data_IF_030073685691
#
_entry.id   IF_030073685691
#
_cell.length_a   1.000
_cell.length_b   1.000
_cell.length_c   1.000
_cell.angle_alpha   90.00
_cell.angle_beta   90.00
_cell.angle_gamma   90.00
#
_symmetry.space_group_name_H-M   'P 1'
#
loop_
_entity.id
_entity.type
_entity.pdbx_description
1 polymer ?
#
# COMPACT_ATOMS: atom_id res chain seq x y z
N UNK A 1 1.57 -51.56 -0.82
CA UNK A 1 0.85 -51.81 0.48
C UNK A 1 0.71 -50.81 1.45
N UNK A 2 1.00 -50.63 2.53
CA UNK A 2 1.19 -49.49 3.71
C UNK A 2 0.65 -48.10 2.92
N UNK A 3 1.32 -47.46 2.13
CA UNK A 3 1.27 -45.99 1.56
C UNK A 3 -0.24 -46.07 1.35
N UNK A 4 -0.66 -46.86 0.12
CA UNK A 4 -2.00 -46.78 -0.27
C UNK A 4 -3.31 -47.69 0.43
N UNK A 5 -3.04 -48.00 1.40
CA UNK A 5 -4.15 -48.35 2.25
C UNK A 5 -3.99 -47.67 3.49
N UNK A 6 -2.65 -46.85 3.67
CA UNK A 6 -2.80 -45.90 5.05
C UNK A 6 -4.40 -45.02 5.55
N UNK A 7 -4.70 -44.62 4.28
CA UNK A 7 -6.14 -43.64 5.06
C UNK A 7 -6.99 -44.91 5.64
N UNK A 8 -6.97 -46.28 5.00
CA UNK A 8 -7.96 -47.49 6.08
C UNK A 8 -7.04 -47.39 7.39
N UNK A 9 -5.69 -47.42 7.56
CA UNK A 9 -5.22 -48.23 8.27
C UNK A 9 -5.33 -47.58 9.85
N UNK A 10 -5.45 -46.23 9.67
CA UNK A 10 -5.35 -45.11 10.58
C UNK A 10 -6.86 -44.68 10.61
N UNK A 11 -7.89 -44.56 11.92
CA UNK A 11 -8.54 -44.42 12.85
C UNK A 11 -8.33 -42.85 12.67
N UNK A 12 -9.44 -42.05 11.83
CA UNK A 12 -9.74 -40.36 12.08
C UNK A 12 -8.68 -39.90 11.25
N UNK A 13 -7.84 -40.65 10.30
CA UNK A 13 -7.00 -39.71 9.38
C UNK A 13 -7.57 -39.99 7.93
N UNK A 14 -8.78 -39.68 7.82
CA UNK A 14 -9.56 -39.40 6.53
C UNK A 14 -8.81 -39.43 5.30
N UNK A 15 -9.26 -39.64 4.03
CA UNK A 15 -8.17 -39.59 2.83
C UNK A 15 -8.53 -37.82 2.82
N UNK A 16 -8.87 -37.36 2.38
CA UNK A 16 -9.35 -35.78 2.40
C UNK A 16 -8.33 -35.30 3.52
N UNK A 17 -8.51 -35.63 4.76
CA UNK A 17 -7.99 -34.51 5.96
C UNK A 17 -6.04 -35.02 5.66
N UNK A 18 -5.91 -35.98 5.41
CA UNK A 18 -4.60 -36.22 4.72
C UNK A 18 -3.96 -35.61 4.04
N UNK A 19 -4.78 -35.29 2.78
CA UNK A 19 -4.44 -34.49 1.23
C UNK A 19 -4.40 -33.23 1.82
N UNK A 20 -5.18 -32.70 2.82
CA UNK A 20 -5.21 -31.61 3.87
C UNK A 20 -4.02 -31.32 4.68
N UNK A 21 -3.49 -31.90 4.88
CA UNK A 21 -2.40 -32.35 5.95
C UNK A 21 -1.05 -32.16 5.14
N UNK A 22 -1.06 -33.00 4.12
CA UNK A 22 -0.01 -32.86 3.40
C UNK A 22 0.63 -31.78 2.57
N UNK A 23 -0.65 -31.13 1.69
CA UNK A 23 -0.45 -29.39 1.47
C UNK A 23 -0.08 -28.89 2.25
N UNK A 24 -0.57 -28.61 3.58
CA UNK A 24 -0.14 -27.94 4.29
C UNK A 24 1.39 -28.64 5.00
N UNK A 25 2.08 -29.15 5.46
CA UNK A 25 2.89 -30.07 5.41
C UNK A 25 4.00 -29.21 4.04
N UNK A 26 3.55 -29.85 3.05
CA UNK A 26 4.39 -29.48 2.34
C UNK A 26 4.55 -27.74 1.48
N UNK A 27 3.61 -26.99 1.84
CA UNK A 27 3.77 -25.79 2.26
C UNK A 27 4.85 -25.39 3.65
N UNK A 28 4.55 -25.70 4.29
CA UNK A 28 5.56 -25.56 5.30
C UNK A 28 6.73 -25.77 5.33
N UNK A 29 7.37 -27.00 4.65
CA UNK A 29 8.64 -27.38 4.26
C UNK A 29 9.08 -26.97 3.58
N UNK A 30 8.35 -26.43 2.03
CA UNK A 30 9.20 -25.94 1.16
C UNK A 30 9.23 -23.75 1.79
N UNK A 31 8.78 -23.69 2.37
CA UNK A 31 8.88 -22.38 3.24
C UNK A 31 9.62 -22.10 3.82
N UNK A 32 10.41 -23.00 4.89
CA UNK A 32 11.42 -23.40 5.58
C UNK A 32 12.49 -23.38 5.08
N UNK A 33 12.49 -24.28 3.63
CA UNK A 33 13.58 -24.31 2.98
C UNK A 33 13.98 -23.21 2.44
N UNK A 34 13.46 -22.98 1.56
CA UNK A 34 13.34 -21.39 0.84
C UNK A 34 14.10 -20.19 1.82
N UNK A 35 13.42 -20.41 2.75
CA UNK A 35 13.63 -19.13 3.76
C UNK A 35 12.92 -17.85 2.77
N UNK A 36 11.57 -18.23 2.77
CA UNK A 36 10.35 -17.79 2.40
C UNK A 36 10.28 -16.52 3.23
N UNK A 37 10.46 -15.34 2.97
CA UNK A 37 10.85 -13.78 3.82
C UNK A 37 8.93 -13.04 3.52
N UNK A 38 8.49 -12.71 4.35
CA UNK A 38 7.54 -12.47 4.28
C UNK A 38 7.08 -10.89 3.92
N UNK A 39 8.75 -10.10 4.42
CA UNK A 39 8.91 -9.03 4.30
C UNK A 39 9.06 -8.34 2.72
N UNK A 40 9.50 -9.25 2.21
CA UNK A 40 9.51 -9.20 0.39
C UNK A 40 8.75 -9.52 -0.49
N UNK A 41 7.33 -9.46 -0.13
CA UNK A 41 6.36 -9.98 -0.46
C UNK A 41 5.88 -8.71 -1.40
N UNK A 42 5.85 -8.76 -2.95
CA UNK A 42 5.80 -7.61 -3.43
C UNK A 42 4.21 -7.83 -4.19
N UNK A 43 3.58 -8.77 -3.59
CA UNK A 43 1.52 -8.50 -3.93
C UNK A 43 1.35 -7.19 -3.45
N UNK A 44 1.67 -7.10 -1.88
CA UNK A 44 1.15 -5.88 -1.23
C UNK A 44 1.77 -4.68 -1.72
N UNK A 45 2.60 -4.00 -2.61
CA UNK A 45 3.15 -3.36 -3.55
C UNK A 45 1.84 -3.27 -4.18
N UNK A 46 1.82 -4.49 -5.20
CA UNK A 46 0.58 -4.49 -6.81
C UNK A 46 -0.56 -3.96 -5.96
N UNK A 47 -0.94 -4.80 -4.88
CA UNK A 47 -2.35 -4.28 -4.65
C UNK A 47 -2.07 -3.04 -4.11
N UNK A 48 -1.55 -2.62 -3.78
CA UNK A 48 -1.81 -1.01 -2.78
C UNK A 48 -1.60 -0.19 -3.81
N UNK A 49 -0.79 -0.12 -5.37
CA UNK A 49 -0.91 0.98 -6.26
C UNK A 49 -2.07 0.71 -7.10
N UNK A 50 -2.51 -0.33 -7.06
CA UNK A 50 -3.58 -0.33 -8.06
C UNK A 50 -4.81 -0.19 -7.47
N UNK A 51 -4.93 -0.40 -5.85
CA UNK A 51 -6.20 0.69 -5.15
C UNK A 51 -6.04 2.26 -5.13
N UNK A 52 -4.57 2.38 -5.03
CA UNK A 52 -4.27 4.06 -5.21
C UNK A 52 -4.52 4.46 -6.26
N UNK A 53 -4.42 4.08 -7.59
CA UNK A 53 -4.93 3.95 -8.64
C UNK A 53 -6.69 4.26 -8.61
N UNK A 54 -7.46 3.54 -8.46
CA UNK A 54 -8.41 3.29 -8.73
C UNK A 54 -8.87 4.37 -7.42
N UNK A 55 -8.48 4.35 -5.94
CA UNK A 55 -9.14 5.53 -5.16
C UNK A 55 -8.96 6.85 -5.81
N UNK A 56 -7.67 7.12 -6.32
CA UNK A 56 -7.74 8.65 -7.43
C UNK A 56 -8.58 9.34 -8.13
N UNK A 57 -9.35 7.79 -9.04
CA UNK A 57 -10.40 7.76 -9.93
C UNK A 57 -11.72 8.00 -9.00
N UNK A 58 -11.82 7.65 -8.28
CA UNK A 58 -13.28 6.90 -7.31
C UNK A 58 -13.27 8.60 -6.50
N UNK A 59 -12.34 8.72 -5.59
CA UNK A 59 -12.55 10.35 -5.24
C UNK A 59 -13.13 11.34 -6.17
N UNK A 60 -11.87 11.48 -7.26
CA UNK A 60 -12.37 11.95 -8.46
C UNK A 60 -13.94 12.37 -8.81
N UNK A 61 -14.47 10.97 -9.44
CA UNK A 61 -15.67 10.68 -9.56
C UNK A 61 -16.68 10.98 -8.81
N UNK A 62 -16.43 11.06 -6.95
CA UNK A 62 -17.15 11.14 -5.96
C UNK A 62 -17.28 12.47 -5.81
N UNK A 63 -16.41 13.74 -5.92
CA UNK A 63 -16.03 14.63 -5.78
C UNK A 63 -16.90 15.34 -6.69
N UNK A 64 -17.09 15.23 -7.97
CA UNK A 64 -17.46 15.89 -9.01
C UNK A 64 -19.30 15.93 -8.72
N UNK A 65 -19.28 14.73 -8.39
CA UNK A 65 -21.11 14.02 -7.69
C UNK A 65 -21.13 15.27 -6.63
N UNK A 66 -20.41 15.60 -5.99
CA UNK A 66 -20.88 16.74 -4.39
C UNK A 66 -21.37 17.51 -4.91
N UNK A 67 -20.50 18.25 -5.62
CA UNK A 67 -20.13 19.48 -6.82
C UNK A 67 -21.96 19.73 -7.42
N UNK A 68 -22.14 18.46 -8.12
CA UNK A 68 -23.33 18.81 -9.12
C UNK A 68 -24.36 18.79 -7.82
N UNK A 69 -24.37 17.59 -7.27
CA UNK A 69 -25.36 17.66 -5.95
C UNK A 69 -25.71 19.03 -4.87
N UNK A 70 -24.10 19.79 -4.61
CA UNK A 70 -24.38 20.00 -3.47
C UNK A 70 -24.74 22.33 -4.87
N UNK A 71 -24.16 21.76 -5.89
CA UNK A 71 -24.14 23.21 -6.80
C UNK A 71 -25.78 23.59 -7.05
N UNK A 72 -26.78 22.40 -6.81
CA UNK A 72 -28.10 22.87 -6.78
C UNK A 72 -28.34 24.17 -5.62
N UNK A 73 -27.91 24.28 -4.62
CA UNK A 73 -28.24 24.39 -3.47
C UNK A 73 -26.90 25.99 -3.40
N UNK A 74 -25.77 25.57 -3.87
CA UNK A 74 -25.05 26.73 -3.71
C UNK A 74 -23.92 27.13 -4.89
N UNK A 75 -24.54 26.99 -6.11
CA UNK A 75 -23.74 26.96 -7.41
C UNK A 75 -22.80 28.06 -7.42
N UNK A 76 -22.48 28.97 -6.87
CA UNK A 76 -21.48 29.65 -6.74
C UNK A 76 -19.74 28.90 -6.41
N UNK A 77 -19.85 28.19 -5.35
CA UNK A 77 -19.26 27.77 -4.75
C UNK A 77 -18.44 27.18 -5.69
N UNK A 78 -18.76 26.40 -6.70
CA UNK A 78 -17.93 26.22 -7.76
C UNK A 78 -16.64 26.87 -8.61
N UNK A 79 -17.13 27.80 -8.37
CA UNK A 79 -16.29 29.10 -8.92
C UNK A 79 -15.46 29.41 -8.49
N UNK A 80 -14.92 29.71 -6.72
CA UNK A 80 -14.76 29.75 -5.77
C UNK A 80 -13.60 29.09 -5.50
N UNK A 81 -13.62 27.58 -4.84
CA UNK A 81 -13.44 26.56 -4.74
C UNK A 81 -12.90 25.80 -5.56
N UNK A 82 -11.75 25.62 -6.86
CA UNK A 82 -11.56 24.88 -7.56
C UNK A 82 -11.03 23.19 -7.33
N UNK A 83 -10.77 23.18 -6.16
CA UNK A 83 -10.03 22.20 -5.70
C UNK A 83 -11.34 21.23 -5.16
N UNK A 84 -11.24 19.71 -5.17
CA UNK A 84 -12.14 18.78 -5.56
C UNK A 84 -12.50 18.62 -3.82
N UNK A 85 -11.01 18.51 -3.01
CA UNK A 85 -10.76 17.83 -1.53
C UNK A 85 -11.46 19.19 -0.97
N UNK A 86 -11.12 20.34 -0.65
CA UNK A 86 -11.34 21.45 -0.11
C UNK A 86 -13.01 21.58 -0.60
N UNK A 87 -13.31 21.48 -1.92
CA UNK A 87 -14.65 21.62 -1.95
C UNK A 87 -15.51 20.76 -0.95
N UNK A 88 -15.28 19.64 -0.59
CA UNK A 88 -16.41 18.70 0.02
C UNK A 88 -15.77 18.84 1.37
N UNK A 89 -14.63 19.27 1.95
CA UNK A 89 -14.30 19.88 3.40
C UNK A 89 -15.40 21.36 3.62
N UNK A 90 -15.69 22.31 2.75
CA UNK A 90 -16.23 23.21 2.81
C UNK A 90 -17.69 23.15 2.76
N UNK A 91 -18.08 22.30 1.74
CA UNK A 91 -19.84 21.92 1.73
C UNK A 91 -20.22 20.97 3.12
N UNK A 92 -19.07 20.13 3.33
CA UNK A 92 -19.40 19.48 4.99
C UNK A 92 -19.72 20.68 6.34
N UNK A 93 -19.03 21.94 6.23
CA UNK A 93 -18.59 22.92 7.22
C UNK A 93 -19.86 23.82 7.09
N UNK A 94 -19.81 24.08 5.63
CA UNK A 94 -21.14 25.15 5.55
C UNK A 94 -22.75 24.36 5.89
N UNK A 95 -22.84 23.30 5.44
CA UNK A 95 -24.11 22.69 5.26
C UNK A 95 -25.21 23.92 4.44
N UNK A 96 -25.93 24.52 5.63
CA UNK A 96 -27.26 25.24 4.53
C UNK A 96 -26.64 26.84 4.56
N UNK A 97 -26.73 27.17 3.29
CA UNK A 97 -26.25 28.55 2.99
C UNK A 97 -26.42 29.27 4.07
N UNK A 98 -27.57 29.55 4.74
CA UNK A 98 -28.70 30.44 5.26
C UNK A 98 -28.26 30.84 6.59
N UNK A 99 -27.55 29.16 7.20
CA UNK A 99 -26.57 29.30 8.41
C UNK A 99 -25.29 30.03 8.58
N UNK A 100 -24.70 30.53 7.62
CA UNK A 100 -23.61 31.06 7.43
C UNK A 100 -23.59 32.30 8.05
N UNK A 101 -22.15 32.75 8.95
CA UNK A 101 -22.60 33.81 9.83
C UNK A 101 -20.90 34.16 10.12
N UNK A 102 -20.59 35.57 10.09
CA UNK A 102 -19.27 36.09 10.03
C UNK A 102 -18.71 35.41 11.41
N UNK A 103 -19.01 34.35 11.93
CA UNK A 103 -18.57 33.63 13.21
C UNK A 103 -17.97 32.29 12.56
N UNK A 104 -18.36 31.89 11.40
CA UNK A 104 -17.98 30.75 10.56
C UNK A 104 -16.97 30.70 9.61
N UNK A 105 -16.56 32.09 9.40
CA UNK A 105 -15.36 33.00 9.01
C UNK A 105 -14.23 32.11 9.41
N UNK A 106 -13.94 32.28 10.46
CA UNK A 106 -12.49 31.53 11.19
C UNK A 106 -12.37 30.33 10.96
N UNK A 107 -12.99 28.98 10.77
CA UNK A 107 -13.63 27.95 10.48
C UNK A 107 -13.63 27.37 9.01
N UNK A 108 -13.65 28.72 8.13
CA UNK A 108 -13.50 28.52 6.72
C UNK A 108 -12.05 28.66 6.18
N UNK A 109 -11.79 29.56 6.67
CA UNK A 109 -10.57 30.28 6.95
C UNK A 109 -9.26 29.29 7.05
N UNK A 110 -9.68 28.16 8.13
CA UNK A 110 -8.87 27.23 8.51
C UNK A 110 -8.69 26.01 7.22
N UNK A 111 -9.77 26.00 6.83
CA UNK A 111 -10.43 25.21 5.70
C UNK A 111 -9.54 25.00 3.86
N UNK A 112 -9.65 26.80 4.03
CA UNK A 112 -9.24 27.31 2.85
C UNK A 112 -7.91 27.58 2.57
N UNK A 113 -7.57 27.66 3.82
CA UNK A 113 -6.36 28.76 4.23
C UNK A 113 -6.23 30.09 3.35
N UNK A 114 -6.72 30.53 3.25
CA UNK A 114 -7.06 31.76 2.09
C UNK A 114 -8.29 32.74 2.94
N UNK A 115 -7.95 33.89 3.54
CA UNK A 115 -8.75 34.93 3.99
C UNK A 115 -9.79 35.61 2.94
N UNK A 116 -9.28 36.04 1.51
CA UNK A 116 -9.94 36.42 0.50
C UNK A 116 -11.34 35.52 0.29
N UNK A 117 -10.77 34.03 0.38
CA UNK A 117 -11.98 33.05 -0.70
C UNK A 117 -12.97 32.78 0.83
N UNK A 118 -12.14 32.74 1.94
CA UNK A 118 -13.77 32.82 2.61
C UNK A 118 -14.54 33.57 2.76
N UNK A 119 -14.07 35.46 2.83
CA UNK A 119 -14.96 36.33 2.58
C UNK A 119 -15.55 36.08 1.32
N UNK A 120 -15.38 35.85 -0.21
CA UNK A 120 -15.76 35.54 -0.68
C UNK A 120 -16.93 34.78 -1.21
N UNK A 121 -16.97 33.40 -0.29
CA UNK A 121 -17.69 32.94 0.10
C UNK A 121 -18.70 32.91 0.79
N UNK A 122 -18.75 33.97 1.59
CA UNK A 122 -19.48 34.60 2.51
C UNK A 122 -20.03 35.89 1.99
N UNK A 123 -19.58 36.40 0.66
CA UNK A 123 -19.99 36.96 -0.08
C UNK A 123 -21.08 37.01 -0.73
N UNK A 124 -20.70 35.29 -1.38
CA UNK A 124 -21.36 34.86 -2.21
C UNK A 124 -22.72 33.95 -1.65
N UNK A 125 -22.83 33.81 -0.40
CA UNK A 125 -23.55 32.55 0.38
C UNK A 125 -24.91 33.78 0.02
N UNK A 126 -24.54 35.43 0.44
CA UNK A 126 -25.54 35.86 0.83
C UNK A 126 -25.94 37.44 -0.45
N UNK A 127 -25.58 36.89 -1.78
CA UNK A 127 -25.87 37.10 -2.51
C UNK A 127 -26.34 35.93 -3.93
N UNK A 128 -26.40 34.20 -3.26
CA UNK A 128 -26.28 33.41 -3.82
C UNK A 128 -27.89 33.50 -4.53
N UNK A 129 -28.43 33.21 -5.65
CA UNK A 129 -29.38 32.71 -6.61
C UNK A 129 -29.74 30.81 -6.43
N UNK A 130 -28.72 30.23 -5.73
CA UNK A 130 -29.51 28.65 -5.82
C UNK A 130 -30.39 28.67 -4.65
N UNK A 131 -31.00 27.09 -4.95
CA UNK A 131 -32.88 26.80 -4.78
C UNK A 131 -32.16 26.15 -3.20
N UNK A 132 -33.28 26.79 -2.19
CA UNK A 132 -33.62 25.44 -0.69
C UNK A 132 -33.65 24.06 -0.63
N UNK A 133 -32.81 23.79 0.01
CA UNK A 133 -32.95 21.98 -0.39
C UNK A 133 -33.07 21.81 1.10
N UNK A 134 -34.02 20.44 1.01
CA UNK A 134 -34.47 19.84 2.36
C UNK A 134 -33.16 19.42 3.23
N UNK A 135 -33.69 19.40 4.42
CA UNK A 135 -33.39 19.38 5.56
C UNK A 135 -32.85 17.45 5.43
N UNK A 136 -33.30 16.69 4.76
CA UNK A 136 -33.06 15.05 4.64
C UNK A 136 -31.84 15.37 3.27
N UNK A 137 -32.01 15.92 2.88
CA UNK A 137 -30.91 15.68 1.08
C UNK A 137 -29.60 16.69 1.68
N UNK A 138 -29.48 17.00 2.37
CA UNK A 138 -28.88 17.93 3.35
C UNK A 138 -27.79 17.00 3.80
N UNK A 139 -28.35 16.33 4.76
CA UNK A 139 -27.89 15.18 5.57
C UNK A 139 -27.29 14.53 4.86
N UNK A 140 -28.04 14.15 3.77
CA UNK A 140 -26.88 12.74 2.80
C UNK A 140 -25.84 13.73 1.83
N UNK A 141 -25.87 14.82 1.31
CA UNK A 141 -24.26 15.46 0.92
C UNK A 141 -23.44 15.46 2.14
N UNK A 142 -24.18 15.71 3.43
CA UNK A 142 -22.71 15.76 4.16
C UNK A 142 -22.57 14.25 4.33
N UNK A 143 -23.23 13.85 4.72
CA UNK A 143 -22.92 12.14 4.82
C UNK A 143 -21.82 11.44 3.46
N UNK A 144 -22.23 12.21 2.48
CA UNK A 144 -21.36 11.67 1.07
C UNK A 144 -20.26 12.38 1.36
N UNK A 145 -20.21 13.74 1.16
CA UNK A 145 -19.05 14.54 1.77
C UNK A 145 -18.09 13.76 2.45
N UNK A 146 -18.58 13.65 4.16
CA UNK A 146 -17.25 13.00 5.05
C UNK A 146 -16.88 11.61 4.26
N UNK A 147 -17.54 11.31 3.51
CA UNK A 147 -17.24 9.93 3.03
C UNK A 147 -16.17 9.83 1.99
N UNK A 148 -16.33 11.08 1.37
CA UNK A 148 -14.63 11.43 0.24
C UNK A 148 -14.10 12.03 0.55
N UNK A 149 -14.22 12.73 2.07
CA UNK A 149 -12.78 13.42 2.82
C UNK A 149 -12.20 12.18 3.48
N UNK A 150 -12.99 10.90 4.11
CA UNK A 150 -12.51 8.96 4.43
C UNK A 150 -11.71 8.61 3.61
N UNK A 151 -12.35 9.27 2.40
CA UNK A 151 -11.51 8.11 1.26
C UNK A 151 -9.96 9.42 0.60
N UNK A 152 -10.11 10.32 0.56
CA UNK A 152 -9.17 11.15 0.78
C UNK A 152 -7.80 10.85 1.55
N UNK A 153 -8.17 11.27 3.30
CA UNK A 153 -7.36 10.73 3.95
C UNK A 153 -6.81 9.40 3.89
N UNK A 154 -7.31 8.42 3.98
CA UNK A 154 -7.55 6.86 3.47
C UNK A 154 -6.23 6.97 2.44
N UNK A 155 -6.72 7.48 1.29
CA UNK A 155 -5.60 7.46 0.30
C UNK A 155 -4.14 8.15 0.54
N UNK A 156 -4.10 8.95 1.26
CA UNK A 156 -2.83 9.60 2.12
C UNK A 156 -2.40 8.55 2.68
N UNK A 157 -2.90 7.93 3.56
CA UNK A 157 -2.49 6.53 4.80
C UNK A 157 -1.81 5.84 3.61
N UNK A 158 -2.32 5.34 2.65
CA UNK A 158 -2.10 4.29 1.59
C UNK A 158 -0.35 4.78 0.92
N UNK A 159 -0.83 5.97 0.80
CA UNK A 159 0.72 6.53 -0.03
C UNK A 159 1.99 6.42 0.51
N UNK A 160 1.92 6.78 2.19
CA UNK A 160 2.61 6.60 3.32
C UNK A 160 3.21 4.89 3.58
N UNK A 161 1.71 4.04 3.47
CA UNK A 161 1.98 2.78 3.61
C UNK A 161 3.16 2.21 2.30
N UNK A 162 3.15 2.57 1.08
CA UNK A 162 3.10 1.97 -0.06
C UNK A 162 4.72 2.53 -0.46
N UNK A 163 5.27 3.80 0.33
CA UNK A 163 6.31 4.49 0.79
C UNK A 163 7.27 3.29 1.62
N UNK A 164 6.79 3.59 2.80
CA UNK A 164 7.51 2.46 3.84
C UNK A 164 7.63 1.13 3.44
N UNK A 165 6.55 0.39 2.78
CA UNK A 165 6.68 -1.00 2.09
C UNK A 165 7.68 -0.72 1.08
N UNK A 166 8.16 0.04 0.10
CA UNK A 166 8.46 0.31 -0.91
C UNK A 166 10.39 0.45 -0.80
N UNK A 167 10.44 1.42 0.26
CA UNK A 167 11.72 1.22 1.23
C UNK A 167 12.61 -0.36 1.50
N UNK A 168 11.33 -0.93 2.48
CA UNK A 168 11.55 -2.31 2.87
C UNK A 168 11.85 -3.31 1.71
N UNK A 169 11.08 -3.27 0.54
CA UNK A 169 11.47 -4.50 -0.94
C UNK A 169 12.16 -4.04 -1.83
N UNK A 170 12.34 -3.00 -2.58
CA UNK A 170 12.96 -2.39 -3.44
C UNK A 170 13.52 -1.12 -3.45
N UNK A 171 14.46 -0.46 -2.27
CA UNK A 171 15.15 0.69 -1.67
C UNK A 171 16.05 1.20 -3.20
N UNK A 172 16.77 0.45 -3.93
CA UNK A 172 17.63 0.89 -4.88
C UNK A 172 16.45 1.25 -6.44
N UNK A 173 15.71 0.82 -6.50
CA UNK A 173 14.56 1.68 -7.33
C UNK A 173 14.03 2.30 -6.74
N UNK A 174 13.79 2.51 -5.72
CA UNK A 174 12.58 4.07 -4.77
C UNK A 174 13.65 5.04 -5.20
N UNK A 175 15.13 4.97 -4.52
CA UNK A 175 15.86 5.74 -5.11
C UNK A 175 15.95 6.40 -5.96
N UNK A 176 16.31 6.01 -7.25
CA UNK A 176 16.18 6.04 -8.74
C UNK A 176 15.33 6.31 -9.37
N UNK A 177 14.02 6.37 -9.44
CA UNK A 177 12.67 6.69 -9.81
C UNK A 177 11.85 7.30 -9.22
N UNK A 178 11.82 7.42 -8.08
CA UNK A 178 10.79 7.23 -6.80
C UNK A 178 9.78 5.90 -6.39
N UNK A 179 9.01 6.33 -5.33
CA UNK A 179 8.38 4.83 -5.17
C UNK A 179 6.99 5.14 -6.00
N UNK A 180 6.18 5.74 -6.49
CA UNK A 180 5.00 5.91 -7.33
C UNK A 180 4.90 4.80 -8.54
N UNK A 181 6.43 5.63 -9.26
CA UNK A 181 6.80 4.89 -10.05
C UNK A 181 7.60 3.70 -10.51
N UNK A 182 8.22 3.52 -9.04
CA UNK A 182 8.56 2.39 -8.94
C UNK A 182 7.65 1.08 -8.64
N UNK A 183 6.68 1.19 -7.87
CA UNK A 183 4.99 0.81 -7.45
C UNK A 183 4.47 0.48 -8.92
N UNK A 184 4.28 1.41 -9.87
CA UNK A 184 3.93 0.72 -10.96
C UNK A 184 4.08 0.56 -12.20
N UNK A 185 5.92 0.53 -11.81
CA UNK A 185 6.17 -0.74 -13.05
C UNK A 185 6.06 -1.95 -12.87
N UNK A 186 6.78 -2.32 -11.25
CA UNK A 186 6.32 -3.48 -10.25
C UNK A 186 4.72 -4.12 -10.78
N UNK A 187 4.11 -3.83 -10.64
CA UNK A 187 2.76 -4.03 -10.87
C UNK A 187 2.44 -4.33 -12.69
N UNK A 188 2.75 -3.47 -13.05
CA UNK A 188 2.32 -3.88 -14.72
C UNK A 188 3.55 -4.76 -15.39
N UNK A 189 4.82 -5.01 -14.31
CA UNK A 189 5.46 -6.47 -14.32
C UNK A 189 5.11 -7.73 -13.57
N UNK A 190 3.82 -7.62 -12.76
CA UNK A 190 3.51 -8.72 -12.10
C UNK A 190 3.78 -8.94 -10.81
N UNK A 191 5.56 -8.34 -11.31
CA UNK A 191 6.28 -9.29 -9.60
C UNK A 191 6.95 -8.08 -9.72
N UNK A 192 8.13 -8.13 -8.64
CA UNK A 192 9.67 -7.64 -8.87
C UNK A 192 10.39 -8.43 -9.71
N UNK A 193 10.40 -9.85 -9.01
CA UNK A 193 11.12 -10.80 -9.75
C UNK A 193 10.78 -10.88 -11.27
N UNK A 194 9.53 -10.67 -11.57
CA UNK A 194 9.50 -10.43 -13.56
C UNK A 194 10.29 -9.65 -14.50
N UNK A 195 10.26 -8.24 -13.35
CA UNK A 195 10.86 -7.01 -13.53
C UNK A 195 12.06 -7.09 -13.92
N UNK A 196 12.82 -7.79 -12.76
CA UNK A 196 14.07 -7.96 -13.01
C UNK A 196 14.53 -9.41 -14.27
N UNK A 197 13.64 -9.68 -14.18
CA UNK A 197 14.24 -10.30 -15.46
C UNK A 197 13.50 -10.10 -16.88
N UNK A 198 13.20 -8.80 -17.19
CA UNK A 198 12.90 -8.10 -18.18
C UNK A 198 14.31 -7.30 -18.68
N UNK A 199 14.49 -7.47 -20.27
CA UNK A 199 15.57 -6.65 -20.55
C UNK A 199 15.57 -5.14 -20.50
N UNK A 200 16.18 -4.45 -20.33
CA UNK A 200 16.09 -2.73 -20.83
C UNK A 200 15.05 -2.31 -21.15
N UNK A 201 15.19 -2.71 -22.70
CA UNK A 201 14.08 -2.27 -23.97
C UNK A 201 12.66 -2.57 -23.67
N UNK A 202 12.75 -3.57 -23.25
CA UNK A 202 10.94 -3.72 -22.88
C UNK A 202 10.57 -2.88 -21.18
N UNK A 203 11.90 -2.39 -20.37
CA UNK A 203 11.66 -1.70 -19.27
C UNK A 203 11.39 -0.10 -20.05
N UNK A 204 12.25 -0.16 -20.54
CA UNK A 204 11.93 1.48 -21.22
C UNK A 204 10.40 1.59 -22.01
N UNK A 205 9.47 0.48 -22.35
CA UNK A 205 8.44 0.64 -23.31
C UNK A 205 7.04 0.08 -22.49
N UNK A 206 7.73 -0.44 -21.12
CA UNK A 206 6.61 -0.57 -20.25
C UNK A 206 5.43 -0.09 -20.05
N UNK A 207 4.13 -0.26 -20.14
CA UNK A 207 3.21 0.41 -20.15
C UNK A 207 2.69 1.53 -21.21
N UNK A 208 3.32 0.87 -22.66
CA UNK A 208 3.16 1.90 -23.96
C UNK A 208 2.77 0.59 -24.97
N UNK A 209 2.70 -0.60 -24.28
CA UNK A 209 2.68 -2.05 -25.27
C UNK A 209 1.45 -1.87 -26.55
N UNK A 210 0.17 -1.18 -26.21
CA UNK A 210 -0.53 -1.45 -26.98
C UNK A 210 -0.32 -0.03 -27.86
N UNK A 211 0.27 0.83 -27.71
CA UNK A 211 0.72 2.25 -29.12
C UNK A 211 2.14 1.42 -29.78
N UNK A 212 2.51 0.80 -29.05
CA UNK A 212 3.93 -0.03 -29.82
C UNK A 212 3.55 -0.74 -30.64
N UNK A 213 2.57 -1.85 -30.68
CA UNK A 213 1.70 -3.05 -31.41
C UNK A 213 0.80 -2.23 -32.30
N UNK A 214 0.51 -1.40 -32.15
CA UNK A 214 -0.75 -0.78 -33.19
C UNK A 214 0.62 -0.34 -34.13
N UNK A 215 1.86 0.82 -33.79
CA UNK A 215 2.55 1.11 -34.71
C UNK A 215 3.44 0.23 -35.18
N UNK A 216 4.12 -1.43 -35.08
CA UNK A 216 4.08 -2.00 -35.74
C UNK A 216 3.63 -2.54 -36.78
N UNK A 217 2.07 -2.38 -36.65
CA UNK A 217 1.32 -2.99 -37.41
C UNK A 217 0.93 -1.88 -38.59
N UNK A 218 1.11 -0.77 -38.65
CA UNK A 218 0.76 0.00 -38.92
C UNK A 218 1.73 0.79 -39.80
N UNK A 219 2.95 0.12 -39.36
CA UNK A 219 4.25 0.54 -39.64
C UNK A 219 4.93 2.08 -39.43
N UNK A 220 4.23 2.89 -38.53
CA UNK A 220 4.27 3.77 -38.07
C UNK A 220 5.57 4.41 -36.94
N UNK A 221 5.64 5.30 -36.12
CA UNK A 221 6.39 5.25 -35.29
C UNK A 221 6.32 4.92 -34.18
N UNK A 222 7.06 4.08 -33.68
CA UNK A 222 7.21 3.38 -32.63
C UNK A 222 7.54 4.07 -30.94
N UNK A 223 6.36 4.11 -29.87
CA UNK A 223 6.84 4.63 -28.84
C UNK A 223 8.02 4.54 -28.56
N UNK A 224 8.52 5.90 -27.61
CA UNK A 224 10.59 5.99 -26.82
C UNK A 224 9.81 5.67 -25.86
N UNK A 225 8.78 5.82 -24.69
CA UNK A 225 9.11 5.78 -23.44
C UNK A 225 7.59 5.14 -22.91
N UNK A 226 7.02 4.79 -21.90
CA UNK A 226 5.90 4.27 -21.19
C UNK A 226 5.97 4.36 -19.94
N UNK A 227 5.83 4.05 -19.09
CA UNK A 227 6.19 4.20 -17.55
C UNK A 227 6.68 5.36 -16.74
N UNK A 228 7.78 4.84 -17.01
CA UNK A 228 9.14 5.46 -17.20
C UNK A 228 8.67 7.07 -17.72
N UNK A 229 7.95 7.58 -18.51
CA UNK A 229 7.99 9.01 -18.86
C UNK A 229 7.81 9.89 -17.94
N UNK A 230 7.11 9.88 -16.49
CA UNK A 230 6.49 10.10 -15.42
C UNK A 230 7.47 10.60 -14.64
N UNK A 231 8.97 9.90 -14.77
CA UNK A 231 10.09 9.90 -13.82
C UNK A 231 10.31 11.32 -14.02
N UNK A 232 10.75 12.57 -13.30
CA UNK A 232 11.24 13.84 -12.69
C UNK A 232 12.26 14.20 -13.70
N UNK A 233 13.04 13.25 -14.10
CA UNK A 233 14.36 12.94 -15.39
C UNK A 233 14.31 12.93 -16.32
N UNK A 234 13.25 12.45 -17.09
CA UNK A 234 12.03 12.92 -18.12
C UNK A 234 11.74 13.85 -17.97
N UNK A 235 10.93 14.38 -17.76
CA UNK A 235 10.33 15.83 -17.20
C UNK A 235 11.56 17.11 -17.58
N UNK A 236 12.27 16.90 -16.90
CA UNK A 236 13.64 17.77 -16.90
C UNK A 236 14.29 17.81 -18.43
N UNK A 237 14.47 16.53 -18.79
CA UNK A 237 14.96 16.47 -20.58
C UNK A 237 14.64 17.24 -21.38
N UNK A 238 15.74 18.10 -22.51
CA UNK A 238 15.00 18.85 -23.20
C UNK A 238 14.34 17.63 -24.16
N UNK A 239 13.40 17.71 -25.35
CA UNK A 239 12.79 17.03 -26.05
C UNK A 239 13.61 16.53 -26.91
N UNK A 240 14.38 16.68 -27.62
CA UNK A 240 15.22 15.76 -28.79
C UNK A 240 15.95 15.02 -27.93
N UNK A 241 16.49 15.23 -26.46
CA UNK A 241 17.18 13.94 -25.61
C UNK A 241 16.03 13.27 -24.48
N UNK A 242 15.23 13.52 -24.82
CA UNK A 242 14.29 12.47 -23.65
C UNK A 242 14.26 10.85 -24.24
N UNK A 243 14.48 10.89 -25.53
CA UNK A 243 14.26 9.32 -25.89
C UNK A 243 15.84 8.37 -25.38
N UNK A 244 17.02 9.37 -25.52
CA UNK A 244 18.24 8.88 -25.00
C UNK A 244 18.10 9.08 -23.68
N UNK A 245 18.18 9.53 -22.55
CA UNK A 245 18.30 9.48 -21.70
C UNK A 245 16.46 8.47 -21.09
N UNK A 246 15.71 8.58 -21.92
CA UNK A 246 14.61 7.07 -21.17
C UNK A 246 15.27 5.62 -21.38
N UNK A 247 15.94 6.19 -22.29
CA UNK A 247 17.10 4.45 -22.42
C UNK A 247 17.94 4.61 -21.69
N UNK A 248 18.19 5.64 -21.06
CA UNK A 248 19.71 5.01 -20.07
C UNK A 248 19.00 4.79 -19.04
N UNK A 249 17.77 6.00 -18.65
CA UNK A 249 17.28 5.38 -17.17
C UNK A 249 16.68 3.99 -17.05
N UNK A 250 15.90 3.84 -18.17
CA UNK A 250 15.82 1.64 -18.20
C UNK A 250 16.61 0.99 -17.77
N UNK A 251 18.00 1.31 -18.23
CA UNK A 251 18.97 0.62 -18.17
C UNK A 251 19.38 0.71 -16.46
N UNK A 252 19.59 1.59 -16.26
CA UNK A 252 19.63 1.99 -14.53
C UNK A 252 18.57 1.29 -13.60
N UNK A 253 17.13 1.50 -13.96
CA UNK A 253 16.20 0.85 -13.44
C UNK A 253 16.40 -0.75 -13.47
N UNK A 254 16.48 -1.41 -14.56
CA UNK A 254 16.90 -3.16 -14.94
C UNK A 254 18.06 -3.50 -14.12
N UNK A 255 19.15 -2.29 -13.54
CA UNK A 255 20.20 -3.16 -12.91
C UNK A 255 19.54 -2.98 -11.42
N UNK A 256 19.31 -1.43 -11.03
CA UNK A 256 18.68 -1.65 -9.60
C UNK A 256 17.37 -2.53 -9.10
N UNK A 257 16.14 -3.15 -10.39
CA UNK A 257 15.77 -3.65 -9.97
C UNK A 257 16.37 -5.43 -9.96
N UNK A 258 17.46 -5.65 -10.23
CA UNK A 258 18.03 -6.75 -10.40
C UNK A 258 18.89 -6.83 -9.04
N UNK A 259 19.31 -5.45 -8.41
CA UNK A 259 20.03 -5.24 -7.22
C UNK A 259 18.73 -5.88 -6.06
N UNK A 260 17.78 -4.98 -6.12
CA UNK A 260 16.57 -5.33 -5.11
C UNK A 260 15.79 -6.56 -5.02
N UNK A 261 15.87 -7.46 -6.23
CA UNK A 261 15.37 -8.56 -6.43
C UNK A 261 16.47 -9.97 -5.75
N UNK A 262 17.74 -9.55 -6.25
CA UNK A 262 18.25 -10.72 -5.60
C UNK A 262 19.37 -10.74 -4.24
N UNK A 263 19.48 -9.58 -4.15
CA UNK A 263 20.37 -9.16 -2.06
C UNK A 263 19.57 -9.63 -1.66
N UNK A 264 20.43 -9.90 -0.17
CA UNK A 264 19.45 -10.64 1.01
C UNK A 264 19.14 -9.64 1.41
N UNK A 265 20.17 -8.45 1.94
CA UNK A 265 19.94 -7.44 2.54
C UNK A 265 19.56 -6.13 1.15
N UNK A 266 18.47 -5.30 0.39
CA UNK A 266 19.08 -4.68 -0.36
C UNK A 266 19.05 -3.02 0.64
N UNK A 267 19.71 -2.41 0.15
CA UNK A 267 20.00 -1.37 0.32
C UNK A 267 19.90 0.33 -0.49
N UNK A 268 19.70 1.14 0.07
CA UNK A 268 19.96 2.28 -1.11
C UNK A 268 20.92 2.50 -1.65
N UNK A 269 21.81 2.51 -0.80
CA UNK A 269 23.33 3.08 -1.56
C UNK A 269 23.39 2.88 -2.98
N UNK A 270 23.10 1.71 -3.51
CA UNK A 270 23.28 1.39 -4.44
C UNK A 270 22.28 2.39 -6.34
N UNK A 271 21.08 2.45 -5.26
CA UNK A 271 19.94 3.69 -6.10
C UNK A 271 20.44 5.43 -6.08
N UNK A 272 21.56 5.53 -5.00
CA UNK A 272 21.69 6.56 -4.58
C UNK A 272 22.57 6.93 -5.82
N UNK A 273 23.72 6.32 -5.99
CA UNK A 273 25.00 6.15 -6.57
C UNK A 273 24.25 6.28 -8.12
N UNK A 274 23.31 5.27 -8.45
CA UNK A 274 22.99 4.99 -9.65
C UNK A 274 21.77 5.95 -10.55
N UNK A 275 21.29 7.44 -9.32
CA UNK A 275 20.73 8.82 -9.10
C UNK A 275 21.34 9.58 -9.88
N UNK A 276 22.72 9.54 -9.19
CA UNK A 276 23.83 10.89 -9.12
C UNK A 276 24.40 10.72 -10.70
N UNK A 277 24.51 9.30 -10.95
CA UNK A 277 24.88 8.78 -12.43
C UNK A 277 23.80 9.11 -13.61
N UNK A 278 22.31 9.49 -13.77
CA UNK A 278 21.60 10.15 -14.23
C UNK A 278 21.33 11.33 -14.34
N UNK A 279 21.31 12.04 -13.03
CA UNK A 279 22.04 13.69 -12.78
C UNK A 279 22.97 13.63 -13.61
N UNK A 280 24.02 13.37 -13.53
CA UNK A 280 25.60 14.12 -14.22
C UNK A 280 25.44 13.29 -15.79
N UNK A 281 24.44 12.64 -16.19
CA UNK A 281 24.27 12.18 -17.39
C UNK A 281 23.54 13.04 -18.28
N UNK A 282 22.21 14.37 -17.67
CA UNK A 282 21.59 14.66 -17.64
C UNK A 282 22.84 15.82 -18.11
N UNK A 283 23.23 16.44 -17.04
CA UNK A 283 24.01 17.35 -16.97
C UNK A 283 24.45 17.19 -18.22
N UNK A 284 25.46 16.42 -18.48
CA UNK A 284 26.20 16.36 -19.63
C UNK A 284 25.35 16.51 -21.05
N UNK A 285 24.21 16.75 -21.28
CA UNK A 285 23.30 17.08 -21.98
C UNK A 285 23.00 18.56 -22.37
N UNK A 286 23.26 19.01 -21.17
CA UNK A 286 22.93 20.22 -20.94
C UNK A 286 24.60 21.60 -20.96
N UNK A 287 25.73 20.76 -20.49
CA UNK A 287 27.06 21.59 -20.28
C UNK A 287 27.82 21.02 -20.81
N UNK A 288 27.87 19.53 -21.61
CA UNK A 288 28.82 18.93 -22.21
C UNK A 288 29.87 18.22 -21.51
N UNK A 289 29.99 18.26 -19.74
CA UNK A 289 31.03 17.60 -19.01
C UNK A 289 30.79 16.00 -19.35
N UNK A 290 31.70 15.41 -19.60
CA UNK A 290 31.90 13.78 -19.24
C UNK A 290 31.12 13.32 -18.23
N UNK A 291 30.28 12.57 -18.05
CA UNK A 291 30.14 11.61 -16.50
C UNK A 291 30.81 10.34 -16.41
N UNK A 292 30.64 10.37 -14.99
CA UNK A 292 32.07 9.52 -14.43
C UNK A 292 31.59 8.24 -14.84
N UNK A 293 32.98 7.17 -15.10
CA UNK A 293 33.01 5.81 -15.51
C UNK A 293 32.07 5.05 -14.41
N UNK A 294 31.23 4.17 -14.79
CA UNK A 294 29.95 3.19 -14.33
C UNK A 294 31.04 2.50 -13.20
N UNK A 295 32.07 1.58 -13.90
CA UNK A 295 32.94 1.20 -13.19
C UNK A 295 33.35 1.49 -11.44
N UNK A 296 33.89 3.11 -11.66
CA UNK A 296 34.75 3.40 -10.95
C UNK A 296 32.98 3.59 -9.50
N UNK A 297 32.53 4.29 -10.12
CA UNK A 297 30.89 4.79 -8.72
C UNK A 297 30.35 3.15 -8.23
N UNK A 298 30.44 1.97 -9.08
CA UNK A 298 30.02 0.79 -8.57
C UNK A 298 30.78 0.02 -7.72
N UNK A 299 32.32 0.53 -7.74
CA UNK A 299 33.38 -0.22 -6.75
C UNK A 299 33.22 0.82 -5.38
N UNK A 300 32.64 1.82 -5.59
CA UNK A 300 32.44 3.07 -4.49
C UNK A 300 31.11 2.47 -3.90
N UNK A 301 29.92 2.55 -4.50
CA UNK A 301 28.84 1.81 -4.31
C UNK A 301 28.85 0.44 -3.72
N UNK A 302 30.03 -0.70 -4.16
CA UNK A 302 29.71 -2.03 -3.03
C UNK A 302 30.85 -1.63 -2.31
N UNK A 303 31.34 -0.88 -2.04
CA UNK A 303 32.40 -0.59 -0.78
C UNK A 303 31.70 0.25 0.14
N UNK A 304 30.35 0.88 -0.12
CA UNK A 304 29.80 1.95 1.26
C UNK A 304 28.47 0.49 1.35
N UNK A 305 27.99 -0.37 0.31
CA UNK A 305 27.05 -0.90 0.73
C UNK A 305 27.14 -2.07 1.75
N UNK A 306 28.92 -2.40 1.80
CA UNK A 306 29.21 -3.90 2.11
C UNK A 306 29.00 -3.33 3.75
N UNK A 307 29.76 -2.07 4.02
CA UNK A 307 29.93 -1.54 5.46
C UNK A 307 27.78 -1.31 6.24
N UNK A 308 27.30 -1.20 5.34
CA UNK A 308 25.98 -0.77 5.75
C UNK A 308 25.05 -1.98 5.61
N UNK A 309 25.47 -2.80 4.70
CA UNK A 309 24.97 -4.68 5.25
C UNK A 309 25.70 -5.00 6.33
N UNK A 310 26.77 -4.72 6.73
CA UNK A 310 27.08 -5.04 7.67
C UNK A 310 26.45 -4.75 9.16
N UNK A 311 26.44 -3.34 8.88
CA UNK A 311 25.62 -2.76 10.20
C UNK A 311 23.90 -3.32 10.12
N UNK A 312 23.20 -3.12 9.48
CA UNK A 312 21.93 -3.89 9.31
C UNK A 312 22.23 -5.56 9.62
N UNK A 313 23.11 -6.37 9.09
CA UNK A 313 23.17 -7.88 9.70
C UNK A 313 23.42 -7.91 11.49
N UNK A 314 24.39 -6.83 11.95
CA UNK A 314 24.33 -6.59 12.87
C UNK A 314 23.38 -6.25 13.94
N UNK A 315 22.41 -5.25 13.11
CA UNK A 315 21.33 -4.97 13.91
C UNK A 315 20.17 -5.95 13.96
N UNK A 316 20.03 -6.71 12.70
CA UNK A 316 19.36 -7.86 12.93
C UNK A 316 19.34 -8.68 13.65
N UNK A 317 20.54 -9.12 13.76
CA UNK A 317 21.10 -10.05 14.85
C UNK A 317 20.74 -9.88 16.16
N UNK A 318 21.00 -8.46 16.57
CA UNK A 318 20.93 -8.23 17.82
C UNK A 318 19.08 -8.22 18.60
N UNK A 319 18.19 -7.61 17.52
CA UNK A 319 16.79 -7.77 17.32
C UNK A 319 16.56 -9.35 17.56
N UNK A 320 17.11 -10.28 16.63
CA UNK A 320 16.68 -11.52 16.76
C UNK A 320 17.08 -12.40 18.48
N UNK A 321 18.41 -11.61 18.54
CA UNK A 321 18.92 -12.37 20.05
C UNK A 321 17.74 -11.82 21.37
N UNK A 322 17.64 -10.83 21.29
CA UNK A 322 16.53 -10.04 22.04
C UNK A 322 14.99 -10.67 21.60
N UNK A 323 15.01 -11.38 20.34
CA UNK A 323 13.10 -11.57 20.30
C UNK A 323 13.38 -13.22 21.08
N UNK A 324 14.71 -14.00 20.38
CA UNK A 324 14.73 -15.16 21.05
C UNK A 324 14.57 -15.73 22.56
N UNK A 325 15.54 -14.18 23.94
CA UNK A 325 15.40 -14.31 24.87
C UNK A 325 13.93 -14.01 25.84
N UNK A 326 13.40 -13.25 24.78
CA UNK A 326 11.83 -12.64 24.98
C UNK A 326 10.79 -13.90 24.74
N UNK A 327 11.08 -14.73 23.75
CA UNK A 327 10.36 -15.47 23.78
C UNK A 327 10.60 -16.89 24.60
N UNK A 328 12.00 -16.93 24.83
CA UNK A 328 12.25 -17.66 26.21
C UNK A 328 11.59 -17.90 27.55
N UNK A 329 12.28 -16.51 27.86
CA UNK A 329 11.08 -15.81 28.94
C UNK A 329 9.47 -15.87 28.99
N UNK A 330 9.17 -16.13 28.18
CA UNK A 330 7.58 -16.42 27.63
C UNK A 330 6.95 -17.49 27.93
N UNK A 331 7.64 -18.52 27.25
CA UNK A 331 8.22 -20.25 27.62
C UNK A 331 7.49 -20.32 28.79
N UNK A 332 9.06 -20.02 29.54
CA UNK A 332 9.39 -20.35 30.75
C UNK A 332 8.30 -19.80 31.86
N UNK A 333 7.59 -18.09 31.71
CA UNK A 333 6.80 -17.89 32.31
C UNK A 333 5.51 -18.51 31.95
N UNK A 334 5.17 -19.53 30.79
CA UNK A 334 4.27 -19.95 30.75
C UNK A 334 3.99 -21.64 31.17
N UNK A 335 5.11 -21.89 31.32
CA UNK A 335 5.79 -23.65 31.89
C UNK A 335 5.18 -22.84 33.85
N UNK A 336 5.98 -22.30 34.29
CA UNK A 336 5.77 -21.74 35.46
C UNK A 336 4.09 -21.64 36.34
N UNK A 337 3.76 -20.94 35.09
CA UNK A 337 2.22 -20.75 35.22
C UNK A 337 1.41 -22.04 35.29
N UNK A 338 2.08 -22.99 34.37
CA UNK A 338 1.29 -24.18 33.72
C UNK A 338 1.86 -25.37 35.68
N UNK A 339 3.26 -25.26 35.59
CA UNK A 339 3.72 -25.87 36.95
C UNK A 339 2.53 -25.61 38.08
N UNK A 340 2.75 -24.40 38.39
CA UNK A 340 1.44 -24.07 39.42
C UNK A 340 0.02 -23.93 39.81
N UNK A 341 -0.59 -24.28 37.99
CA UNK A 341 -1.79 -24.75 37.74
C UNK A 341 -1.98 -26.57 38.36
N UNK A 342 -0.63 -27.08 38.08
CA UNK A 342 -0.29 -28.58 38.37
C UNK A 342 -0.68 -28.64 39.60
N UNK A 343 0.48 -28.24 40.25
CA UNK A 343 0.91 -28.33 42.05
C UNK A 343 -0.48 -27.98 42.37
N UNK A 344 -1.30 -26.94 42.40
CA UNK A 344 -2.71 -26.96 42.71
C UNK A 344 -3.77 -28.53 42.77
N UNK A 345 -3.27 -29.35 42.04
CA UNK A 345 -4.30 -30.37 41.86
C UNK A 345 -3.39 -31.72 42.56
N UNK A 346 -2.99 -31.67 43.30
CA UNK A 346 -2.28 -32.77 44.05
C UNK A 346 -1.84 -32.74 45.56
N UNK A 347 -3.02 -31.63 45.94
CA UNK A 347 -3.23 -31.89 47.44
C UNK A 347 -4.58 -31.90 47.30
N UNK A 348 -5.36 -33.16 47.05
CA UNK A 348 -6.78 -33.44 47.40
C UNK A 348 -7.49 -34.81 47.15
N UNK A 349 -6.92 -35.64 47.88
CA UNK A 349 -7.49 -37.20 47.67
C UNK A 349 -6.83 -37.78 49.01
N UNK A 350 -8.44 -38.06 49.83
CA UNK A 350 -8.73 -38.85 50.49
C UNK A 350 -9.72 -38.44 51.44
N UNK A 351 -11.22 -38.21 50.34
CA UNK A 351 -12.46 -38.88 51.39
C UNK A 351 -13.89 -38.29 50.72
N UNK A 352 -14.20 -39.56 49.83
CA UNK A 352 -15.81 -39.63 50.14
C UNK A 352 -16.66 -38.54 49.28
N UNK A 353 -16.86 -39.16 47.69
CA UNK A 353 -17.36 -39.27 46.92
C UNK A 353 -19.05 -38.69 46.95
N UNK A 354 -19.60 -38.73 45.58
CA UNK A 354 -20.54 -38.58 44.52
C UNK A 354 -20.96 -37.21 44.23
N UNK A 355 -21.01 -37.38 42.74
CA UNK A 355 -21.96 -37.12 41.68
C UNK A 355 -21.95 -35.74 41.14
N UNK A 356 -21.24 -35.37 39.86
CA UNK A 356 -21.29 -35.33 38.16
C UNK A 356 -21.70 -33.88 37.78
N UNK A 357 -21.43 -33.35 36.96
CA UNK A 357 -22.07 -32.55 35.92
C UNK A 357 -21.65 -31.00 35.93
N UNK A 358 -20.98 -30.26 35.06
CA UNK A 358 -21.23 -28.95 34.10
C UNK A 358 -21.30 -27.98 34.80
N UNK A 359 -20.65 -26.88 34.68
CA UNK A 359 -20.66 -25.40 33.78
C UNK A 359 -19.33 -24.23 34.19
N UNK A 360 -18.21 -24.17 32.84
CA UNK A 360 -17.74 -22.66 32.60
C UNK A 360 -17.69 -22.01 33.52
N UNK A 361 -16.37 -21.61 33.68
CA UNK A 361 -16.07 -20.22 34.84
C UNK A 361 -15.62 -18.91 33.27
N UNK A 362 -16.75 -18.13 33.17
CA UNK A 362 -16.51 -17.06 32.68
C UNK A 362 -15.18 -16.07 33.29
N UNK A 363 -14.48 -15.51 32.29
CA UNK A 363 -13.94 -14.23 32.18
C UNK A 363 -13.60 -13.76 30.72
N UNK A 364 -13.94 -13.07 29.49
CA UNK A 364 -12.61 -12.39 28.85
C UNK A 364 -14.26 -11.44 28.28
N UNK A 365 -14.10 -9.67 28.63
CA UNK A 365 -14.81 -9.05 28.42
C UNK A 365 -13.21 -7.64 27.96
N UNK A 366 -12.96 -7.27 26.90
CA UNK A 366 -13.22 -6.06 26.11
C UNK A 366 -13.38 -6.06 24.60
N UNK A 367 -14.13 -5.78 24.59
CA UNK A 367 -15.17 -5.60 22.60
C UNK A 367 -14.35 -4.49 21.95
N UNK A 368 -13.73 -5.01 20.74
CA UNK A 368 -14.63 -3.48 20.28
C UNK A 368 -16.39 -4.18 19.14
N UNK A 369 -16.62 -3.69 19.05
CA UNK A 369 -17.95 -3.61 17.91
C UNK A 369 -17.55 -3.99 16.54
N UNK A 370 -18.39 -5.20 15.95
CA UNK A 370 -18.96 -4.61 14.49
C UNK A 370 -20.72 -5.57 14.10
N UNK A 371 -21.24 -4.74 13.95
CA UNK A 371 -22.52 -4.74 13.19
C UNK A 371 -23.46 -5.87 13.31
N UNK A 372 -24.45 -5.62 13.30
CA UNK A 372 -26.18 -6.35 12.98
C UNK A 372 -26.05 -7.30 12.00
N UNK A 373 -26.43 -8.24 11.12
CA UNK A 373 -27.00 -8.92 10.28
C UNK A 373 -27.85 -10.22 11.08
N UNK A 374 -29.14 -9.87 10.69
CA UNK A 374 -30.49 -10.91 11.49
C UNK A 374 -30.13 -12.38 11.16
N UNK A 375 -31.16 -13.94 11.60
CA UNK A 375 -31.58 -14.59 11.32
C UNK A 375 -32.77 -15.07 10.84
N UNK A 376 -32.90 -15.03 9.32
CA UNK A 376 -34.55 -16.05 8.63
C UNK A 376 -34.26 -17.13 9.22
N UNK A 377 -35.44 -17.51 9.51
CA UNK A 377 -36.09 -18.47 9.96
C UNK A 377 -35.98 -19.43 8.37
N UNK A 378 -35.28 -20.60 9.10
CA UNK A 378 -35.96 -22.06 8.02
C UNK A 378 -36.96 -22.64 8.44
N UNK A 379 -38.20 -22.35 7.83
CA UNK A 379 -39.39 -23.59 8.02
C UNK A 379 -39.08 -24.18 6.95
N UNK A 380 -39.54 -25.54 7.17
CA UNK A 380 -39.46 -26.94 6.15
C UNK A 380 -41.27 -27.10 6.68
N UNK A 381 -41.99 -27.11 5.68
CA UNK A 381 -43.06 -27.63 5.69
C UNK A 381 -43.16 -28.54 5.02
N UNK A 382 -43.59 -29.98 4.44
CA UNK A 382 -44.15 -30.91 3.67
C UNK A 382 -45.24 -30.52 2.68
N UNK A 383 -45.61 -30.29 1.63
CA UNK A 383 -46.38 -31.41 0.76
C UNK A 383 -45.87 -30.90 -0.60
#
# INVERSE_FOLDING_TARGET
GIRLHFPALVRGLTAQSAAKAQLGLGHSYSRAKVKFNVHRVDNMIIQSISLLDQLDKDINTFSMRVREWYGYHFPELIKIVPENSMYCRVAKFIGNRRQLSEESLEGLEEIVMDSAKAQAILEASRSSMGMDISPLDLINIESFSRRVISLSDYRKGLQEYLRSKMSQVAPSLSALIGEVVGARLISHAGSLTNLAKYPASTVQILGAEKALFRALKTRGNTPKYGLIFHSTFIGRAAAKNKGRISRYLANKCTIASRIDCFSEVPTSVFGDKLREQVEERLAFYETGEPPRKNLEVMKEAVGEASEVVAEVKRRQEKKEKKRKKREKRRLEALAAAAEELGENSVMETEENDVGAKKKKKKKKQQQPEELEAEPEENGVEEE
#
